data_IF_999276441919
#
_entry.id   IF_999276441919
#
_cell.length_a   1.000
_cell.length_b   1.000
_cell.length_c   1.000
_cell.angle_alpha   90.00
_cell.angle_beta   90.00
_cell.angle_gamma   90.00
#
_symmetry.space_group_name_H-M   'P 1'
#
loop_
_entity.id
_entity.type
_entity.pdbx_description
1 polymer ?
#
# COMPACT_ATOMS: atom_id res chain seq x y z
N UNK A 1 34.86 16.35 -23.36
CA UNK A 1 33.86 15.24 -23.84
C UNK A 1 33.29 14.42 -22.18
N UNK A 2 32.26 15.67 -22.14
CA UNK A 2 32.11 15.38 -20.30
C UNK A 2 30.87 14.01 -20.41
N UNK A 3 31.35 13.04 -21.06
CA UNK A 3 30.81 11.55 -21.16
C UNK A 3 30.37 11.18 -19.61
N UNK A 4 29.08 11.35 -19.33
CA UNK A 4 28.55 10.56 -18.20
C UNK A 4 28.73 9.33 -18.23
N UNK A 5 29.82 8.73 -16.72
CA UNK A 5 29.87 7.50 -16.77
C UNK A 5 29.18 6.61 -16.72
N UNK A 6 27.88 6.45 -17.40
CA UNK A 6 27.18 5.62 -17.25
C UNK A 6 25.90 5.52 -18.33
N UNK A 7 26.23 6.80 -19.27
CA UNK A 7 25.77 6.67 -20.95
C UNK A 7 25.10 5.13 -21.38
N UNK A 8 23.85 4.90 -21.46
CA UNK A 8 23.95 4.07 -22.30
C UNK A 8 23.65 2.41 -21.79
N UNK A 9 23.79 2.71 -20.39
CA UNK A 9 23.38 1.39 -19.11
C UNK A 9 22.01 0.74 -19.46
N UNK A 10 21.80 -0.41 -19.40
CA UNK A 10 20.15 -0.69 -18.77
C UNK A 10 20.25 -0.98 -17.74
N UNK A 11 19.02 -0.73 -16.97
CA UNK A 11 18.72 -0.69 -15.00
C UNK A 11 19.22 -2.31 -15.27
N UNK A 12 19.03 -3.32 -15.33
CA UNK A 12 19.72 -4.56 -15.22
C UNK A 12 21.44 -4.55 -14.93
N UNK A 13 22.19 -3.35 -15.72
CA UNK A 13 23.71 -3.30 -15.81
C UNK A 13 24.02 -2.72 -14.09
N UNK A 14 23.33 -1.15 -14.25
CA UNK A 14 22.99 -0.70 -12.94
C UNK A 14 22.73 -1.17 -11.84
N UNK A 15 22.16 -2.25 -11.81
CA UNK A 15 21.93 -3.14 -10.54
C UNK A 15 22.85 -4.13 -10.01
N UNK A 16 23.63 -4.64 -11.22
CA UNK A 16 24.55 -5.42 -11.51
C UNK A 16 26.27 -4.97 -10.81
N UNK A 17 26.49 -3.35 -10.97
CA UNK A 17 27.50 -2.45 -10.74
C UNK A 17 27.45 -1.69 -9.18
N UNK A 18 26.27 -2.69 -8.65
CA UNK A 18 26.06 -1.82 -6.94
C UNK A 18 26.88 -2.03 -6.16
N UNK A 19 27.73 -0.34 -5.80
CA UNK A 19 28.52 0.11 -4.82
C UNK A 19 27.40 0.85 -3.78
N UNK A 20 26.81 -0.25 -2.24
CA UNK A 20 26.45 0.70 -1.92
C UNK A 20 27.04 1.85 -0.61
N UNK A 21 27.96 1.89 -0.90
CA UNK A 21 28.33 3.00 -0.10
C UNK A 21 28.82 4.44 -0.74
N UNK A 22 28.23 4.52 -2.11
CA UNK A 22 28.67 5.64 -2.61
C UNK A 22 27.22 6.09 -3.65
N UNK A 23 27.24 6.97 -3.90
CA UNK A 23 26.29 7.79 -4.70
C UNK A 23 26.77 7.41 -6.34
N UNK A 24 26.10 6.15 -7.16
CA UNK A 24 26.36 6.59 -8.57
C UNK A 24 25.84 7.43 -9.51
N UNK A 25 25.14 8.42 -9.09
CA UNK A 25 24.65 8.92 -10.09
C UNK A 25 24.41 9.07 -11.28
N UNK A 26 23.33 7.62 -11.29
CA UNK A 26 22.42 7.14 -12.49
C UNK A 26 21.29 7.64 -13.16
N UNK A 27 21.33 8.26 -12.58
CA UNK A 27 20.20 9.86 -13.48
C UNK A 27 20.46 10.96 -13.34
N UNK A 28 20.28 11.38 -14.54
CA UNK A 28 20.53 12.90 -14.94
C UNK A 28 19.63 14.42 -14.63
N UNK A 29 18.43 13.32 -14.80
CA UNK A 29 17.03 14.01 -14.42
C UNK A 29 16.14 13.47 -13.57
N UNK A 30 14.81 14.20 -13.93
CA UNK A 30 13.97 13.89 -13.02
C UNK A 30 12.86 12.76 -14.23
N UNK A 31 13.11 13.15 -15.42
CA UNK A 31 12.56 12.80 -16.63
C UNK A 31 13.15 11.00 -16.84
N UNK A 32 14.22 11.50 -16.65
CA UNK A 32 15.29 10.00 -16.97
C UNK A 32 14.92 8.73 -15.91
N UNK A 33 14.92 9.54 -14.59
CA UNK A 33 14.56 8.85 -13.24
C UNK A 33 13.21 8.28 -13.36
N UNK A 34 12.30 8.73 -13.70
CA UNK A 34 11.09 8.37 -14.32
C UNK A 34 11.28 7.13 -15.20
N UNK A 35 11.55 7.18 -16.60
CA UNK A 35 12.10 6.53 -17.83
C UNK A 35 12.21 5.32 -16.97
N UNK A 36 14.41 5.24 -16.37
CA UNK A 36 14.35 4.36 -15.71
C UNK A 36 13.47 3.35 -14.57
N UNK A 37 12.94 4.30 -14.16
CA UNK A 37 11.71 3.83 -12.96
C UNK A 37 10.46 2.99 -13.51
N UNK A 38 10.52 3.79 -14.37
CA UNK A 38 9.00 2.52 -15.59
C UNK A 38 9.79 1.47 -15.90
N UNK A 39 10.78 1.26 -16.38
CA UNK A 39 11.47 0.05 -17.05
C UNK A 39 12.11 -0.88 -16.13
N UNK A 40 12.02 -0.34 -14.66
CA UNK A 40 12.42 -1.27 -13.64
C UNK A 40 11.14 -1.90 -12.98
N UNK A 41 10.12 -1.39 -12.84
CA UNK A 41 8.84 -1.85 -12.69
C UNK A 41 8.39 -2.60 -13.70
N UNK A 42 8.61 -2.30 -14.91
CA UNK A 42 8.35 -3.60 -15.86
C UNK A 42 9.01 -4.75 -16.13
N UNK A 43 10.45 -4.66 -16.04
CA UNK A 43 11.21 -5.95 -15.67
C UNK A 43 10.95 -6.59 -14.24
N UNK A 44 10.47 -5.99 -13.37
CA UNK A 44 9.72 -6.65 -12.47
C UNK A 44 8.58 -7.46 -12.83
N UNK A 45 7.68 -6.66 -13.40
CA UNK A 45 6.36 -7.09 -13.57
C UNK A 45 6.26 -8.18 -14.45
N UNK A 46 7.37 -8.19 -15.46
CA UNK A 46 7.91 -9.14 -16.41
C UNK A 46 7.82 -10.21 -15.28
N UNK A 47 8.39 -10.88 -14.76
CA UNK A 47 8.82 -12.36 -14.30
C UNK A 47 7.36 -12.63 -13.22
N UNK A 48 6.11 -11.45 -12.92
CA UNK A 48 5.22 -12.10 -12.42
C UNK A 48 3.96 -12.60 -13.88
N UNK A 49 4.14 -11.88 -14.46
CA UNK A 49 3.14 -12.15 -16.13
C UNK A 49 3.72 -13.50 -16.04
N UNK A 50 4.67 -14.20 -16.50
CA UNK A 50 5.43 -15.46 -16.94
C UNK A 50 5.06 -16.46 -16.07
N UNK A 51 4.45 -16.11 -15.15
CA UNK A 51 3.74 -16.88 -13.73
C UNK A 51 2.29 -16.82 -13.99
N UNK A 52 1.68 -15.93 -14.68
CA UNK A 52 -0.36 -16.35 -14.74
C UNK A 52 -0.83 -16.99 -16.01
N UNK A 53 -1.53 -17.33 -15.61
CA UNK A 53 -2.40 -18.55 -16.26
C UNK A 53 -3.57 -17.26 -17.32
N UNK A 54 -3.47 -18.00 -18.74
CA UNK A 54 -4.41 -17.49 -19.31
C UNK A 54 -6.06 -17.37 -18.84
N UNK A 55 -6.33 -18.93 -18.35
CA UNK A 55 -7.56 -19.02 -17.42
C UNK A 55 -7.37 -17.67 -16.63
N UNK A 56 -6.69 -17.28 -15.71
CA UNK A 56 -6.59 -16.06 -14.83
C UNK A 56 -7.42 -15.24 -15.24
N UNK A 57 -6.90 -14.46 -16.68
CA UNK A 57 -7.50 -13.28 -16.72
C UNK A 57 -8.89 -13.54 -17.71
N UNK A 58 -9.70 -14.41 -17.75
CA UNK A 58 -10.95 -14.33 -18.66
C UNK A 58 -11.77 -13.84 -18.13
N UNK A 59 -12.00 -13.91 -16.66
CA UNK A 59 -13.00 -13.08 -15.89
C UNK A 59 -13.46 -11.18 -15.95
N UNK A 60 -11.71 -10.74 -16.26
CA UNK A 60 -11.36 -9.48 -16.37
C UNK A 60 -12.49 -8.52 -16.44
N UNK A 61 -13.07 -7.74 -15.87
CA UNK A 61 -14.40 -6.48 -16.53
C UNK A 61 -13.51 -6.01 -17.82
N UNK A 62 -14.22 -6.23 -19.09
CA UNK A 62 -13.79 -5.50 -20.13
C UNK A 62 -14.97 -4.21 -20.69
N UNK A 63 -16.33 -4.94 -20.52
CA UNK A 63 -17.22 -3.78 -20.44
C UNK A 63 -16.95 -2.71 -19.70
N UNK A 64 -17.84 -1.39 -20.27
CA UNK A 64 -18.34 -0.47 -18.74
C UNK A 64 -19.18 -1.15 -17.41
N UNK A 65 -20.03 -2.04 -17.93
CA UNK A 65 -21.30 -2.32 -17.25
C UNK A 65 -20.70 -3.18 -16.33
N UNK A 66 -19.71 -4.32 -16.72
CA UNK A 66 -19.28 -5.00 -16.02
C UNK A 66 -18.16 -4.37 -15.05
N UNK A 67 -17.86 -3.58 -15.48
CA UNK A 67 -16.73 -2.48 -14.30
C UNK A 67 -18.05 -2.18 -13.60
N UNK A 68 -18.83 -1.25 -13.78
CA UNK A 68 -20.04 -0.47 -13.00
C UNK A 68 -20.25 -1.54 -12.14
N UNK A 69 -20.71 -2.81 -11.99
CA UNK A 69 -21.15 -4.16 -11.63
C UNK A 69 -20.17 -3.88 -9.50
N UNK A 70 -19.06 -4.51 -10.78
CA UNK A 70 -17.91 -4.35 -9.76
C UNK A 70 -17.56 -2.84 -8.58
N UNK A 71 -17.99 -1.91 -9.02
CA UNK A 71 -17.69 -0.64 -8.66
C UNK A 71 -18.57 -0.75 -7.60
N UNK A 72 -19.62 -0.86 -8.03
CA UNK A 72 -21.36 -1.01 -6.99
C UNK A 72 -20.75 -1.37 -5.96
N UNK A 73 -20.16 -2.76 -6.13
CA UNK A 73 -20.12 -4.00 -5.12
C UNK A 73 -18.96 -3.94 -4.12
N UNK A 74 -17.66 -3.04 -4.46
CA UNK A 74 -17.26 -2.28 -4.10
C UNK A 74 -17.07 -0.79 -2.74
N UNK A 75 -18.02 -0.12 -3.43
CA UNK A 75 -19.24 0.98 -2.25
C UNK A 75 -19.82 0.74 -1.96
N UNK A 76 -20.27 -0.48 -1.93
CA UNK A 76 -21.17 -1.41 -0.82
C UNK A 76 -20.57 -1.57 0.02
N UNK A 77 -19.27 -2.23 0.05
CA UNK A 77 -18.10 -3.30 0.83
C UNK A 77 -17.54 -1.99 1.62
N UNK A 78 -17.32 -0.89 1.12
CA UNK A 78 -16.81 0.06 1.92
C UNK A 78 -17.53 0.34 2.86
N UNK A 79 -19.19 0.87 2.49
CA UNK A 79 -20.01 1.57 3.47
C UNK A 79 -20.38 0.20 4.56
N UNK A 80 -20.55 -1.02 4.07
CA UNK A 80 -20.61 -2.31 5.32
C UNK A 80 -20.09 -2.24 6.70
N UNK A 81 -20.67 -1.41 7.46
CA UNK A 81 -19.89 -1.80 9.12
C UNK A 81 -20.45 -2.79 9.95
N UNK A 82 -21.51 -3.72 9.05
CA UNK A 82 -21.87 -4.49 9.97
C UNK A 82 -21.05 -5.94 10.86
N UNK A 83 -19.89 -5.51 10.34
CA UNK A 83 -19.23 -6.69 11.01
C UNK A 83 -17.94 -5.85 11.28
N UNK A 84 -17.86 -4.70 11.61
CA UNK A 84 -16.92 -3.72 12.15
C UNK A 84 -16.91 -3.79 13.98
N UNK A 85 -16.12 -4.43 14.72
CA UNK A 85 -16.37 -4.88 16.17
C UNK A 85 -15.14 -3.65 16.66
N UNK A 86 -15.53 -2.94 17.76
CA UNK A 86 -14.56 -2.09 18.34
C UNK A 86 -14.13 -2.45 19.04
N UNK A 87 -12.97 -2.89 18.92
CA UNK A 87 -12.46 -3.89 20.53
C UNK A 87 -12.08 -2.32 21.66
N UNK A 88 -12.82 -2.53 22.87
CA UNK A 88 -12.46 -1.40 23.66
C UNK A 88 -11.15 -1.22 24.24
N UNK A 89 -10.47 0.02 24.01
CA UNK A 89 -9.05 0.63 24.51
C UNK A 89 -9.11 0.35 25.96
N UNK A 90 -8.75 -0.48 27.04
CA UNK A 90 -8.42 -0.74 28.13
C UNK A 90 -7.36 0.38 28.39
N UNK A 91 -7.66 1.61 28.97
CA UNK A 91 -7.03 2.50 29.85
C UNK A 91 -7.35 2.58 30.95
N UNK A 92 -6.62 2.06 31.77
CA UNK A 92 -6.62 1.41 33.48
C UNK A 92 -7.10 1.97 34.56
N UNK A 93 -8.27 3.45 33.62
CA UNK A 93 -8.63 3.68 34.82
C UNK A 93 -10.19 4.29 34.73
N UNK A 94 -10.75 3.70 33.44
CA UNK A 94 -12.22 4.43 32.66
C UNK A 94 -12.48 3.48 31.38
N UNK A 95 -13.23 2.40 31.38
CA UNK A 95 -13.33 2.02 30.12
C UNK A 95 -14.45 2.54 29.05
N UNK A 96 -13.83 3.71 28.33
CA UNK A 96 -14.48 4.45 27.39
C UNK A 96 -14.71 3.74 25.76
N UNK A 97 -15.36 3.32 25.19
CA UNK A 97 -15.68 3.00 24.49
C UNK A 97 -15.06 3.96 22.98
N UNK A 98 -14.22 4.40 22.84
CA UNK A 98 -13.94 5.23 21.70
C UNK A 98 -13.88 4.09 20.22
N UNK A 99 -14.67 4.46 19.44
CA UNK A 99 -14.57 4.21 18.14
C UNK A 99 -13.31 4.50 17.63
N UNK A 100 -12.88 3.78 16.80
CA UNK A 100 -11.61 3.47 16.20
C UNK A 100 -11.32 5.11 14.81
N UNK A 101 -10.35 5.34 14.91
CA UNK A 101 -10.67 6.77 13.98
C UNK A 101 -10.39 6.80 12.68
N UNK A 102 -10.06 4.89 12.32
CA UNK A 102 -9.75 5.01 11.11
C UNK A 102 -11.43 4.53 10.67
N UNK A 103 -12.11 4.18 11.29
CA UNK A 103 -13.88 3.47 11.13
C UNK A 103 -14.31 4.81 11.12
N UNK A 104 -14.23 5.80 11.81
CA UNK A 104 -14.98 7.51 12.25
C UNK A 104 -14.42 8.24 10.64
N UNK A 105 -13.22 7.75 10.05
CA UNK A 105 -13.17 8.54 8.57
C UNK A 105 -13.52 7.64 7.60
N UNK A 106 -13.28 6.62 7.61
CA UNK A 106 -14.22 5.88 6.20
C UNK A 106 -16.04 6.11 6.74
N UNK A 107 -16.39 6.09 7.86
CA UNK A 107 -17.87 6.47 7.94
C UNK A 107 -18.21 7.55 7.10
N UNK A 108 -17.34 8.64 7.79
CA UNK A 108 -17.64 10.46 7.13
C UNK A 108 -17.47 10.35 6.01
N UNK A 109 -16.77 9.70 4.68
CA UNK A 109 -16.53 9.75 3.20
C UNK A 109 -18.07 10.08 2.71
N UNK A 110 -17.71 11.03 2.17
CA UNK A 110 -18.89 11.35 1.25
C UNK A 110 -18.98 10.76 0.02
N UNK A 111 -19.94 10.41 -0.79
CA UNK A 111 -20.46 9.25 -1.60
C UNK A 111 -19.09 9.46 -2.86
N UNK A 112 -19.23 10.46 -3.35
CA UNK A 112 -18.51 10.84 -4.40
C UNK A 112 -16.68 10.48 -3.83
N UNK A 113 -16.30 10.44 -2.93
CA UNK A 113 -14.70 10.12 -2.77
C UNK A 113 -14.89 8.85 -2.24
N UNK A 114 -16.13 7.96 -2.03
CA UNK A 114 -16.16 6.46 -1.68
C UNK A 114 -15.78 5.51 -3.18
N UNK A 115 -16.72 6.54 -4.23
CA UNK A 115 -16.86 6.16 -6.00
C UNK A 115 -14.94 6.11 -6.20
N UNK A 116 -14.50 7.33 -6.19
CA UNK A 116 -12.73 7.44 -6.52
C UNK A 116 -12.18 6.35 -5.43
N UNK A 117 -12.50 6.13 -4.90
CA UNK A 117 -11.41 4.99 -4.03
C UNK A 117 -12.18 3.22 -4.28
N UNK A 118 -13.48 3.85 -4.96
CA UNK A 118 -13.63 2.31 -5.47
C UNK A 118 -13.11 2.24 -6.82
N UNK A 119 -12.89 2.88 -7.62
CA UNK A 119 -12.26 3.11 -9.31
C UNK A 119 -11.13 3.03 -9.04
N UNK A 120 -10.36 3.33 -7.57
CA UNK A 120 -8.82 3.23 -8.08
C UNK A 120 -8.55 1.90 -7.26
N UNK A 121 -9.12 1.31 -6.38
CA UNK A 121 -9.68 -0.67 -5.72
C UNK A 121 -9.82 -1.17 -7.33
N UNK A 122 -10.50 -0.75 -8.61
CA UNK A 122 -10.94 -1.74 -8.97
C UNK A 122 -9.55 -1.74 -9.89
N UNK A 123 -9.09 -0.45 -10.52
CA UNK A 123 -7.80 -0.42 -11.59
C UNK A 123 -6.45 -1.03 -10.54
N UNK A 124 -6.43 -1.29 -9.15
CA UNK A 124 -5.38 -1.81 -8.92
C UNK A 124 -5.63 -3.12 -8.80
N UNK A 125 -6.62 -3.87 -8.48
CA UNK A 125 -6.69 -5.42 -8.81
C UNK A 125 -6.61 -5.71 -10.48
N UNK A 126 -7.52 -5.50 -11.43
CA UNK A 126 -6.83 -5.28 -12.56
C UNK A 126 -5.85 -5.22 -13.00
N UNK A 127 -4.78 -4.39 -12.37
CA UNK A 127 -3.51 -4.52 -12.45
C UNK A 127 -2.63 -5.66 -11.77
N UNK A 128 -3.06 -6.36 -11.00
CA UNK A 128 -2.92 -6.90 -10.22
C UNK A 128 -3.02 -8.40 -10.92
N UNK A 129 -3.81 -8.26 -11.37
CA UNK A 129 -4.88 -9.53 -12.10
C UNK A 129 -3.58 -10.06 -13.31
N UNK A 130 -3.21 -8.50 -13.65
CA UNK A 130 -2.56 -9.00 -15.45
C UNK A 130 -1.15 -8.70 -14.52
N UNK A 131 -0.38 -8.93 -13.35
CA UNK A 131 0.92 -9.04 -13.04
C UNK A 131 1.62 -7.57 -13.30
N UNK A 132 0.75 -6.66 -13.23
CA UNK A 132 1.22 -5.18 -13.10
C UNK A 132 1.28 -5.18 -11.36
N UNK A 133 1.79 -5.35 -10.30
CA UNK A 133 1.43 -5.03 -9.07
C UNK A 133 1.74 -4.01 -8.45
N UNK A 134 2.74 -2.93 -9.49
CA UNK A 134 3.62 -1.66 -9.19
C UNK A 134 4.18 -1.60 -7.59
N UNK A 135 4.10 -2.82 -6.98
CA UNK A 135 5.22 -3.39 -5.93
C UNK A 135 6.96 -2.92 -6.14
N UNK A 136 7.98 -2.51 -6.00
CA UNK A 136 9.38 -2.54 -6.69
C UNK A 136 9.77 -3.47 -5.81
N UNK A 137 11.00 -3.86 -6.88
CA UNK A 137 11.12 -5.65 -6.40
C UNK A 137 12.59 -5.65 -4.66
N UNK A 138 13.07 -4.30 -4.50
CA UNK A 138 13.56 -3.88 -2.70
C UNK A 138 12.65 -4.29 -2.26
N UNK A 139 11.47 -4.49 -2.24
CA UNK A 139 10.46 -4.92 -0.96
C UNK A 139 10.72 -5.89 -0.48
N UNK A 140 11.45 -6.16 0.93
CA UNK A 140 11.98 -7.19 1.04
C UNK A 140 10.72 -8.62 1.34
N UNK A 141 11.24 -9.39 0.67
CA UNK A 141 10.34 -10.69 -0.23
C UNK A 141 9.39 -11.34 1.80
N UNK A 142 9.92 -10.71 3.07
CA UNK A 142 9.55 -11.30 3.84
C UNK A 142 7.92 -10.48 4.21
N UNK A 143 8.33 -8.79 3.85
CA UNK A 143 7.10 -8.41 3.72
C UNK A 143 6.21 -8.31 3.52
N UNK A 144 6.26 -9.09 1.82
CA UNK A 144 5.17 -9.11 0.95
C UNK A 144 5.47 -10.21 0.24
N UNK A 145 4.04 -10.94 -0.23
CA UNK A 145 4.31 -12.20 -1.24
C UNK A 145 3.23 -11.86 -2.17
N UNK A 146 3.68 -11.74 -3.19
CA UNK A 146 2.42 -11.60 -4.24
C UNK A 146 1.65 -13.02 -4.45
N UNK A 147 0.29 -12.94 -3.73
CA UNK A 147 -0.68 -14.02 -3.80
C UNK A 147 -1.55 -13.95 -4.82
N UNK A 148 -1.51 -15.44 -5.93
CA UNK A 148 -1.75 -15.42 -7.64
C UNK A 148 -3.34 -15.67 -6.85
N UNK A 149 -4.56 -15.39 -7.94
CA UNK A 149 -5.86 -15.97 -7.52
C UNK A 149 -6.20 -17.02 -8.94
N UNK A 150 -7.08 -18.50 -8.73
CA UNK A 150 -7.31 -18.71 -10.56
C UNK A 150 -8.19 -18.18 -10.97
N UNK A 151 -8.94 -16.59 -10.65
CA UNK A 151 -10.07 -15.90 -11.29
C UNK A 151 -9.79 -14.13 -10.70
N UNK A 152 -10.40 -13.46 -11.56
CA UNK A 152 -10.42 -12.02 -11.62
C UNK A 152 -11.44 -11.59 -10.07
N UNK A 153 -12.81 -12.93 -10.08
CA UNK A 153 -13.62 -12.68 -9.93
C UNK A 153 -12.91 -13.28 -7.72
N UNK A 154 -12.36 -14.22 -8.17
CA UNK A 154 -11.81 -14.71 -6.19
C UNK A 154 -11.33 -13.68 -5.80
N UNK A 155 -9.90 -12.65 -6.86
CA UNK A 155 -9.22 -12.32 -5.94
C UNK A 155 -10.29 -10.57 -5.58
N UNK A 156 -11.42 -10.59 -6.45
CA UNK A 156 -12.31 -9.58 -6.13
C UNK A 156 -13.03 -9.67 -4.66
N UNK A 157 -13.70 -10.95 -4.09
CA UNK A 157 -14.44 -11.59 -3.60
C UNK A 157 -13.11 -11.70 -2.32
N UNK A 158 -11.75 -11.79 -2.33
CA UNK A 158 -11.29 -11.43 -1.08
C UNK A 158 -10.67 -10.15 -0.78
N UNK A 159 -10.80 -9.38 -1.74
CA UNK A 159 -11.08 -7.81 -1.64
C UNK A 159 -12.07 -7.41 -1.10
N UNK A 160 -13.47 -7.26 -1.40
CA UNK A 160 -14.60 -7.10 -0.94
C UNK A 160 -14.70 -7.81 0.50
N UNK A 161 -14.11 -8.95 0.76
CA UNK A 161 -13.99 -9.32 2.28
C UNK A 161 -13.51 -8.47 3.28
N UNK A 162 -12.09 -8.54 2.83
CA UNK A 162 -11.42 -7.23 3.57
C UNK A 162 -11.82 -6.35 3.98
N UNK A 163 -12.50 -5.35 2.99
CA UNK A 163 -13.29 -3.94 2.94
C UNK A 163 -14.69 -4.07 3.65
N UNK A 164 -15.02 -4.88 4.11
CA UNK A 164 -16.54 -5.45 4.75
C UNK A 164 -15.78 -6.01 6.37
N UNK A 165 -14.89 -6.49 6.32
CA UNK A 165 -14.27 -6.64 8.14
C UNK A 165 -13.26 -5.67 8.71
N UNK A 166 -12.36 -4.74 7.78
CA UNK A 166 -11.29 -4.30 8.39
C UNK A 166 -10.89 -2.92 7.52
N UNK A 167 -11.77 -1.65 8.26
CA UNK A 167 -11.55 -0.75 7.95
C UNK A 167 -10.34 0.31 7.43
N UNK A 168 -9.21 -0.32 8.30
CA UNK A 168 -8.24 0.21 7.72
C UNK A 168 -7.93 0.11 6.32
N UNK A 169 -8.49 -0.87 6.37
CA UNK A 169 -8.19 -1.18 4.51
C UNK A 169 -8.43 -0.18 3.80
N UNK A 170 -9.75 0.51 3.60
CA UNK A 170 -10.60 1.30 3.15
C UNK A 170 -9.73 2.80 3.48
N UNK A 171 -9.59 3.20 4.84
CA UNK A 171 -8.11 4.06 5.06
C UNK A 171 -7.22 4.36 4.61
N UNK A 172 -6.58 3.23 4.25
CA UNK A 172 -5.24 3.00 3.35
C UNK A 172 -5.66 4.25 2.16
N UNK A 173 -6.90 4.31 1.34
CA UNK A 173 -6.85 4.33 -0.06
C UNK A 173 -7.38 5.68 0.27
N UNK A 174 -7.56 6.58 1.25
CA UNK A 174 -8.15 7.77 1.90
C UNK A 174 -6.60 8.73 2.47
N UNK A 175 -5.57 8.13 3.24
CA UNK A 175 -4.58 8.30 3.69
C UNK A 175 -3.96 9.22 2.96
N UNK A 176 -3.61 10.34 3.10
CA UNK A 176 -2.22 11.05 2.23
C UNK A 176 -0.96 10.08 2.42
N UNK A 177 -0.57 9.74 1.17
CA UNK A 177 0.67 9.11 0.87
C UNK A 177 1.76 9.64 2.14
N UNK A 178 2.31 8.56 2.71
CA UNK A 178 3.07 9.12 4.01
C UNK A 178 4.81 9.45 3.10
N UNK A 179 4.99 9.09 2.12
CA UNK A 179 6.28 10.34 1.35
C UNK A 179 5.36 11.60 0.98
N UNK A 180 4.56 11.84 0.49
CA UNK A 180 4.38 12.71 -0.02
C UNK A 180 4.28 13.97 1.44
N UNK A 181 3.42 13.13 2.37
CA UNK A 181 3.41 14.30 4.43
C UNK A 181 5.32 14.68 4.27
N UNK A 182 5.35 13.43 4.10
CA UNK A 182 7.04 14.06 4.43
C UNK A 182 8.15 14.94 3.31
N UNK A 183 7.85 15.02 2.29
CA UNK A 183 7.91 15.65 1.75
C UNK A 183 7.31 17.21 2.23
N UNK A 184 5.70 17.20 1.75
CA UNK A 184 5.59 18.25 2.25
C UNK A 184 5.79 19.01 3.43
N UNK A 185 5.81 18.38 4.77
CA UNK A 185 6.36 18.78 5.81
C UNK A 185 6.77 18.21 6.17
N UNK A 186 8.24 17.88 6.33
CA UNK A 186 9.56 16.71 7.30
C UNK A 186 9.80 17.12 8.71
N UNK A 187 9.98 18.56 9.07
CA UNK A 187 9.72 19.03 9.97
C UNK A 187 8.58 18.82 11.45
N UNK A 188 7.31 18.54 10.56
CA UNK A 188 6.48 17.83 11.55
C UNK A 188 6.50 16.50 11.51
N UNK A 189 6.48 15.90 10.62
CA UNK A 189 6.69 14.45 10.85
C UNK A 189 8.02 13.80 11.89
N UNK A 190 8.71 14.93 11.62
CA UNK A 190 10.26 14.54 12.19
C UNK A 190 9.77 14.30 14.11
N UNK A 191 9.04 15.48 14.09
CA UNK A 191 8.60 15.73 15.78
C UNK A 191 8.00 14.54 16.22
N UNK A 192 6.77 14.22 15.64
CA UNK A 192 5.64 13.31 15.31
C UNK A 192 6.55 11.64 15.73
N UNK A 193 7.60 11.63 15.01
CA UNK A 193 7.97 10.33 15.54
C UNK A 193 8.94 10.26 16.55
N UNK A 194 9.99 11.75 16.87
CA UNK A 194 10.54 11.45 17.89
C UNK A 194 9.94 11.11 19.28
N UNK A 195 8.93 11.74 19.50
CA UNK A 195 7.74 12.00 20.65
C UNK A 195 7.06 10.49 20.80
N UNK A 196 7.09 10.36 19.71
CA UNK A 196 5.92 9.03 20.04
C UNK A 196 7.15 7.54 20.16
N UNK A 197 8.67 7.83 19.73
CA UNK A 197 9.81 6.55 20.35
C UNK A 197 10.24 7.10 21.86
N UNK A 198 9.93 8.17 22.43
CA UNK A 198 10.20 8.26 22.93
C UNK A 198 9.34 7.58 24.29
N UNK A 199 8.00 8.43 24.31
CA UNK A 199 6.93 7.49 24.78
C UNK A 199 6.89 5.97 24.63
N UNK A 200 7.14 5.09 23.98
CA UNK A 200 7.11 4.16 23.78
C UNK A 200 8.07 3.34 24.39
N UNK A 201 9.49 4.08 24.82
CA UNK A 201 10.71 3.61 25.37
C UNK A 201 10.25 3.56 26.95
N UNK A 202 9.69 4.91 27.23
CA UNK A 202 9.31 4.70 28.87
C UNK A 202 8.32 3.74 28.91
N UNK A 203 7.30 4.02 28.17
CA UNK A 203 6.20 2.47 28.86
C UNK A 203 7.09 1.36 28.67
N UNK A 204 8.00 0.95 28.18
CA UNK A 204 8.57 -0.08 28.16
C UNK A 204 9.45 -0.84 29.26
N UNK A 205 10.04 0.61 29.63
CA UNK A 205 11.11 0.41 30.79
C UNK A 205 10.05 0.96 31.42
N UNK A 206 8.75 1.11 32.15
CA UNK A 206 8.09 1.45 32.97
C UNK A 206 7.48 0.12 33.39
N UNK A 207 7.29 -0.46 31.94
CA UNK A 207 6.43 -2.15 32.32
C UNK A 207 7.76 -3.08 32.07
N UNK A 208 8.90 -2.79 32.35
CA UNK A 208 10.46 -3.66 32.73
C UNK A 208 10.05 -3.54 34.14
N UNK A 209 10.35 -2.17 34.75
CA UNK A 209 10.76 -2.28 35.74
C UNK A 209 9.61 -2.90 36.93
N UNK A 210 8.47 -2.59 36.62
CA UNK A 210 6.42 -3.32 37.10
C UNK A 210 6.90 -4.86 37.56
N UNK A 211 8.02 -5.09 36.54
CA UNK A 211 8.03 -6.66 36.78
C UNK A 211 9.10 -7.04 37.70
N UNK A 212 10.04 -6.30 37.75
CA UNK A 212 11.05 -6.61 38.74
C UNK A 212 11.26 -6.49 40.04
N UNK A 213 9.95 -6.06 40.27
CA UNK A 213 9.23 -5.15 41.70
C UNK A 213 8.51 -6.67 42.33
N UNK A 214 7.95 -7.36 41.55
CA UNK A 214 6.80 -8.64 41.82
C UNK A 214 7.75 -9.81 42.00
#
# INVERSE_FOLDING_TARGET
ADGYAHEGKTITQMMEEDHPDSFQGYFHNVEHAETLGAEYTRLVSARIVGTITPAAMADIPTTPQQKREWLVRIFDAIRDFTNVTNRPRSNRVNTVQHENTHVVRVRQMKGAATELVAHKILNLAINAQTGNVGMPAWVHRKSWTYKRFPTFAERMEHILHGLRVNKSIAHTFISVDPSRRWVANPQSELKSNMTGNDEKKSLINDGREARQNQ
#
